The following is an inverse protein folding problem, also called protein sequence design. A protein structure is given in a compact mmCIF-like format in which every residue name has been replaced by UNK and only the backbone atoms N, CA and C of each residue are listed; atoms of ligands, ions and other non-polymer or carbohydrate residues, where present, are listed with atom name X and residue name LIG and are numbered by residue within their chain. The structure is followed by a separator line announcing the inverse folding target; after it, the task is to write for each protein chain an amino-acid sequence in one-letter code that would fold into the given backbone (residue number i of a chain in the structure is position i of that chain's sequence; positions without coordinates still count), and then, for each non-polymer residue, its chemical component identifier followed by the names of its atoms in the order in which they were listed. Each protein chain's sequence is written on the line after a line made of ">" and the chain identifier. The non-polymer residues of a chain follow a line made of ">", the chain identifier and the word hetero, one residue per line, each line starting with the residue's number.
data_IF_405891737564
#
_entry.id   IF_405891737564
#
_cell.length_a   1.000
_cell.length_b   1.000
_cell.length_c   1.000
_cell.angle_alpha   90.00
_cell.angle_beta   90.00
_cell.angle_gamma   90.00
#
_symmetry.space_group_name_H-M   'P 1'
#
loop_
_entity.id
_entity.type
_entity.pdbx_description
1 polymer ?
#
# COMPACT_ATOMS: atom_id res chain seq x y z
N UNK A 1 16.68 -26.73 -15.98
CA UNK A 1 15.65 -27.02 -14.70
C UNK A 1 14.66 -25.66 -14.82
N UNK A 2 13.67 -25.81 -14.59
CA UNK A 2 12.61 -24.78 -14.31
C UNK A 2 12.91 -23.54 -13.12
N UNK A 3 13.62 -22.47 -13.55
CA UNK A 3 13.83 -21.60 -12.45
C UNK A 3 11.99 -21.01 -11.84
N UNK A 4 12.49 -21.40 -10.83
CA UNK A 4 10.76 -20.75 -10.17
C UNK A 4 11.01 -19.76 -9.12
N UNK A 5 11.83 -18.99 -9.99
CA UNK A 5 12.26 -17.43 -9.66
C UNK A 5 12.28 -16.49 -10.71
N UNK A 6 11.58 -16.86 -11.56
CA UNK A 6 10.90 -16.25 -12.82
C UNK A 6 9.44 -15.45 -12.80
N UNK A 7 9.61 -14.05 -12.57
CA UNK A 7 8.58 -13.26 -11.86
C UNK A 7 7.46 -13.46 -13.08
N UNK A 8 7.33 -14.24 -14.27
CA UNK A 8 6.51 -14.58 -14.99
C UNK A 8 5.22 -16.05 -14.25
N UNK A 9 5.97 -16.80 -13.48
CA UNK A 9 5.36 -17.80 -12.46
C UNK A 9 4.58 -17.01 -11.69
N UNK A 10 5.19 -15.38 -10.64
CA UNK A 10 3.92 -15.05 -10.26
C UNK A 10 2.50 -14.41 -10.78
N UNK A 11 2.80 -13.71 -12.41
CA UNK A 11 2.01 -13.30 -13.18
C UNK A 11 0.27 -14.67 -13.59
N UNK A 12 1.40 -15.46 -13.79
CA UNK A 12 0.33 -16.92 -13.64
C UNK A 12 -0.28 -17.33 -12.73
N UNK A 13 0.03 -17.33 -11.53
CA UNK A 13 -0.69 -17.62 -10.36
C UNK A 13 -1.39 -16.38 -10.20
N UNK A 14 -1.21 -15.16 -10.06
CA UNK A 14 -2.05 -14.07 -9.85
C UNK A 14 -2.97 -14.07 -10.77
N UNK A 15 -2.88 -14.14 -12.18
CA UNK A 15 -4.24 -14.43 -13.06
C UNK A 15 -5.34 -15.97 -12.70
N UNK A 16 -4.64 -17.14 -12.01
CA UNK A 16 -5.34 -18.11 -12.06
C UNK A 16 -6.27 -17.79 -10.49
N UNK A 17 -5.35 -17.00 -9.24
CA UNK A 17 -6.54 -16.68 -8.54
C UNK A 17 -7.63 -15.63 -8.96
N UNK A 18 -7.50 -15.04 -10.01
CA UNK A 18 -8.70 -13.81 -10.33
C UNK A 18 -9.37 -14.58 -11.17
N UNK A 19 -9.32 -15.48 -11.84
CA UNK A 19 -10.17 -16.36 -12.79
C UNK A 19 -11.06 -17.50 -11.44
N UNK A 20 -10.33 -18.14 -10.48
CA UNK A 20 -10.76 -18.65 -9.32
C UNK A 20 -12.20 -18.18 -8.48
N UNK A 21 -11.53 -16.75 -7.97
CA UNK A 21 -12.39 -15.85 -7.42
C UNK A 21 -13.20 -15.34 -8.11
N UNK A 22 -13.23 -15.00 -9.53
CA UNK A 22 -13.73 -13.59 -9.71
C UNK A 22 -13.31 -12.32 -9.87
N UNK A 23 -13.35 -11.11 -10.72
CA UNK A 23 -13.23 -9.95 -10.88
C UNK A 23 -14.17 -9.52 -9.80
N UNK A 24 -15.08 -9.95 -9.59
CA UNK A 24 -16.52 -9.40 -9.19
C UNK A 24 -16.21 -9.27 -7.25
N UNK A 25 -15.67 -10.62 -6.84
CA UNK A 25 -15.80 -10.71 -5.70
C UNK A 25 -13.61 -9.92 -4.99
N UNK A 26 -13.28 -9.94 -5.65
CA UNK A 26 -12.11 -9.18 -5.56
C UNK A 26 -12.02 -7.66 -5.18
N UNK A 27 -13.08 -7.36 -6.40
CA UNK A 27 -13.44 -5.90 -6.71
C UNK A 27 -14.45 -5.37 -5.09
N UNK A 28 -15.30 -5.84 -4.80
CA UNK A 28 -16.04 -5.78 -3.68
C UNK A 28 -15.01 -5.67 -2.40
N UNK A 29 -14.11 -7.00 -2.17
CA UNK A 29 -13.80 -7.41 -1.36
C UNK A 29 -12.34 -6.47 -1.07
N UNK A 30 -11.36 -6.32 -2.31
CA UNK A 30 -10.65 -5.59 -2.22
C UNK A 30 -11.10 -4.00 -2.19
N UNK A 31 -12.10 -3.45 -2.31
CA UNK A 31 -12.05 -2.05 -1.45
C UNK A 31 -12.58 -2.46 -0.62
N UNK A 32 -12.66 -2.84 0.39
CA UNK A 32 -13.00 -3.09 2.09
C UNK A 32 -11.58 -3.00 2.37
N UNK A 33 -10.78 -3.65 1.89
CA UNK A 33 -9.41 -4.31 2.86
C UNK A 33 -8.96 -3.13 1.70
N UNK A 34 -8.80 -2.05 1.18
CA UNK A 34 -7.73 -1.17 0.42
C UNK A 34 -8.33 0.12 1.24
N UNK A 35 -9.53 0.25 1.76
CA UNK A 35 -9.56 1.19 2.47
C UNK A 35 -9.18 1.52 3.92
N UNK A 36 -9.34 0.25 4.48
CA UNK A 36 -8.72 -0.33 5.84
C UNK A 36 -7.36 0.21 5.51
N UNK A 37 -6.42 -0.51 4.74
CA UNK A 37 -5.00 -0.18 4.38
C UNK A 37 -4.58 1.00 4.12
N UNK A 38 -5.01 1.67 3.66
CA UNK A 38 -5.38 3.21 3.11
C UNK A 38 -5.41 3.87 4.24
N UNK A 39 -6.15 4.12 5.45
CA UNK A 39 -6.21 4.37 6.49
C UNK A 39 -5.22 4.23 7.17
N UNK A 40 -5.03 2.84 7.51
CA UNK A 40 -3.42 2.23 7.88
C UNK A 40 -2.12 3.05 7.91
N UNK A 41 -1.78 3.46 6.53
CA UNK A 41 -0.61 3.93 5.74
C UNK A 41 -0.80 4.96 5.97
N UNK A 42 -1.75 6.10 6.10
CA UNK A 42 -1.96 7.24 6.33
C UNK A 42 -2.02 7.40 8.13
N UNK A 43 -2.10 7.04 8.85
CA UNK A 43 -1.91 6.83 10.66
C UNK A 43 -0.23 6.42 10.80
N UNK A 44 0.10 5.84 9.56
CA UNK A 44 1.77 5.95 10.21
C UNK A 44 2.52 6.97 9.31
N UNK A 45 1.63 7.39 8.49
CA UNK A 45 2.34 8.56 7.83
C UNK A 45 2.04 10.12 8.62
N UNK A 46 1.08 9.94 9.31
CA UNK A 46 0.97 11.00 10.10
C UNK A 46 1.74 10.82 11.47
N UNK A 47 2.00 9.97 11.82
CA UNK A 47 2.88 9.61 13.14
C UNK A 47 4.63 9.94 12.77
N UNK A 48 4.78 9.85 11.55
CA UNK A 48 5.87 9.71 11.00
C UNK A 48 6.32 11.33 10.67
N UNK A 49 5.27 12.15 10.71
CA UNK A 49 5.61 13.60 9.60
C UNK A 49 4.74 14.56 10.65
N UNK A 50 4.32 14.66 11.70
CA UNK A 50 4.25 15.22 13.05
C UNK A 50 5.66 15.53 13.60
N UNK A 51 7.14 14.83 13.40
CA UNK A 51 8.13 15.09 13.67
C UNK A 51 8.54 15.69 12.36
N UNK A 52 8.21 16.06 11.66
CA UNK A 52 8.55 17.24 10.65
C UNK A 52 8.21 18.35 10.70
N UNK A 53 7.01 18.68 11.00
CA UNK A 53 6.00 19.44 10.44
C UNK A 53 6.37 20.81 11.87
N UNK A 54 6.97 20.24 13.25
CA UNK A 54 7.91 21.57 14.45
C UNK A 54 9.04 22.07 14.19
N UNK A 55 9.72 21.42 13.03
CA UNK A 55 11.36 22.47 12.80
C UNK A 55 11.10 23.67 11.80
N UNK A 56 9.77 23.68 11.49
CA UNK A 56 10.01 24.37 10.18
C UNK A 56 9.18 26.25 10.55
N UNK A 57 9.21 26.46 12.03
CA UNK A 57 8.72 27.50 12.73
C UNK A 57 8.93 27.75 13.52
N UNK A 58 10.68 27.60 14.07
CA UNK A 58 11.69 28.00 15.04
C UNK A 58 12.94 28.59 14.62
N UNK A 59 13.21 28.78 13.01
CA UNK A 59 14.85 28.87 12.31
C UNK A 59 14.24 30.08 12.11
N UNK A 60 13.40 31.37 12.50
CA UNK A 60 13.49 32.44 11.72
C UNK A 60 12.58 33.39 12.66
N UNK A 61 13.66 33.81 13.62
CA UNK A 61 13.72 35.13 14.51
C UNK A 61 14.75 36.03 13.91
N UNK A 62 14.04 37.41 13.49
CA UNK A 62 15.32 38.43 12.72
C UNK A 62 14.88 39.20 14.09
N UNK A 63 16.38 39.01 14.71
CA UNK A 63 16.90 39.49 15.57
C UNK A 63 18.82 39.85 15.33
#
# INVERSE_FOLDING_TARGET
>A
MLGLNSFSHWIVLLVLVLLLFGTGKLRNTGRDLGGAIAGFRKGLKSDTSDDAAEQATSSNDPR
#
